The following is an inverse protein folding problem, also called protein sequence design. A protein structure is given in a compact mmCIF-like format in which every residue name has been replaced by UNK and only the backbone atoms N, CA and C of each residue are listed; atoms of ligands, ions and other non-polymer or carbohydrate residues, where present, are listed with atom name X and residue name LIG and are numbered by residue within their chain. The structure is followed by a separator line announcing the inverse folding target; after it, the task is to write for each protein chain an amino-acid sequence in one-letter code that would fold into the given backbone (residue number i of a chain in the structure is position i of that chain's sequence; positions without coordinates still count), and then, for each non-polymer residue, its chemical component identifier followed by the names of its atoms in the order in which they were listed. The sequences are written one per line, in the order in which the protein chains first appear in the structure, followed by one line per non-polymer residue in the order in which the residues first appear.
data_IF_561201709856
#
_entry.id   IF_561201709856
#
_cell.length_a   1.000
_cell.length_b   1.000
_cell.length_c   1.000
_cell.angle_alpha   90.00
_cell.angle_beta   90.00
_cell.angle_gamma   90.00
#
_symmetry.space_group_name_H-M   'P 1'
#
loop_
_entity.id
_entity.type
_entity.pdbx_description
1 polymer ?
#
# COMPACT_ATOMS: atom_id res chain seq x y z
N UNK A 1 -64.20 28.62 132.76
CA UNK A 1 -62.80 29.32 132.42
C UNK A 1 -61.52 28.58 132.40
N UNK A 2 -60.71 29.30 131.83
CA UNK A 2 -59.14 28.58 131.38
C UNK A 2 -58.90 28.53 130.09
N UNK A 3 -58.10 29.07 129.27
CA UNK A 3 -57.55 29.17 127.56
C UNK A 3 -56.95 27.89 127.64
N UNK A 4 -56.59 27.70 126.36
CA UNK A 4 -55.25 27.08 125.85
C UNK A 4 -54.98 27.18 124.26
N UNK A 5 -54.00 28.37 124.50
CA UNK A 5 -52.84 28.57 123.24
C UNK A 5 -53.12 27.54 121.84
N UNK A 6 -53.45 28.67 120.80
CA UNK A 6 -52.90 28.36 119.61
C UNK A 6 -51.65 27.86 118.81
N UNK A 7 -51.40 26.27 118.51
CA UNK A 7 -49.89 26.32 117.72
C UNK A 7 -49.89 26.49 116.48
N UNK A 8 -49.22 27.21 116.06
CA UNK A 8 -49.39 27.05 113.85
C UNK A 8 -48.90 25.99 113.76
N UNK A 9 -49.41 25.36 113.05
CA UNK A 9 -48.38 24.31 112.35
C UNK A 9 -48.27 24.53 110.79
N UNK A 10 -46.59 24.32 110.30
CA UNK A 10 -46.22 24.66 109.14
C UNK A 10 -46.47 23.29 107.95
N UNK A 11 -47.56 23.17 107.04
CA UNK A 11 -47.62 22.24 106.07
C UNK A 11 -46.11 21.99 105.28
N UNK A 12 -45.61 20.97 105.09
CA UNK A 12 -44.51 20.94 103.97
C UNK A 12 -45.14 20.20 102.80
N UNK A 13 -44.91 20.80 101.85
CA UNK A 13 -45.40 20.61 100.16
C UNK A 13 -44.64 19.06 99.52
N UNK A 14 -44.91 17.87 100.03
CA UNK A 14 -44.15 17.04 98.86
C UNK A 14 -44.30 17.12 97.18
N UNK A 15 -42.92 17.41 96.59
CA UNK A 15 -42.39 17.79 95.42
C UNK A 15 -42.98 16.42 94.57
N UNK A 16 -44.15 16.37 93.68
CA UNK A 16 -44.34 15.44 92.79
C UNK A 16 -43.11 14.51 92.08
N UNK A 17 -43.44 13.09 92.24
CA UNK A 17 -42.97 12.11 91.18
C UNK A 17 -42.95 12.74 89.98
N UNK A 18 -44.59 13.13 89.66
CA UNK A 18 -44.79 13.46 88.30
C UNK A 18 -43.19 14.72 87.83
N UNK A 19 -42.59 15.41 88.40
CA UNK A 19 -41.93 16.67 88.08
C UNK A 19 -40.35 15.47 87.53
N UNK A 20 -40.01 14.14 88.06
CA UNK A 20 -39.29 13.58 87.84
C UNK A 20 -39.49 12.58 86.37
N UNK A 21 -40.21 11.85 86.29
CA UNK A 21 -41.00 11.61 84.94
C UNK A 21 -40.49 12.38 84.10
N UNK A 22 -41.30 13.77 83.63
CA UNK A 22 -40.88 14.51 82.75
C UNK A 22 -39.47 14.77 82.29
N UNK A 23 -38.53 15.18 83.58
CA UNK A 23 -37.47 15.29 83.18
C UNK A 23 -36.77 14.16 82.48
N UNK A 24 -36.92 13.05 83.28
CA UNK A 24 -36.35 11.84 82.77
C UNK A 24 -37.04 11.19 81.25
N UNK A 25 -37.86 11.97 80.88
CA UNK A 25 -38.56 11.76 79.45
C UNK A 25 -37.82 13.02 78.59
N UNK A 26 -38.40 14.07 78.80
CA UNK A 26 -36.91 15.05 78.00
C UNK A 26 -36.02 14.46 77.91
N UNK A 27 -34.99 14.21 79.53
CA UNK A 27 -33.11 13.61 79.13
C UNK A 27 -33.67 12.56 77.81
N UNK A 28 -34.67 11.40 77.81
CA UNK A 28 -34.29 10.74 76.95
C UNK A 28 -34.98 10.95 75.38
N UNK A 29 -35.30 12.11 75.23
CA UNK A 29 -36.16 12.61 74.21
C UNK A 29 -34.49 13.31 73.48
N UNK A 30 -34.33 14.35 74.48
CA UNK A 30 -32.74 15.16 74.13
C UNK A 30 -31.49 13.99 73.39
N UNK A 31 -31.38 13.01 74.15
CA UNK A 31 -30.59 11.65 73.98
C UNK A 31 -30.73 11.28 73.19
N UNK A 32 -32.11 11.06 72.60
CA UNK A 32 -32.32 10.30 70.92
C UNK A 32 -32.48 11.84 69.82
N UNK A 33 -32.87 13.01 70.33
CA UNK A 33 -32.45 13.90 69.41
C UNK A 33 -30.98 14.19 68.96
N UNK A 34 -29.94 13.90 70.07
CA UNK A 34 -28.98 13.98 69.71
C UNK A 34 -28.17 13.00 68.81
N UNK A 35 -28.42 11.97 69.51
CA UNK A 35 -28.00 10.55 68.54
C UNK A 35 -28.36 10.61 67.48
N UNK A 36 -29.39 11.19 67.19
CA UNK A 36 -30.07 11.42 65.60
C UNK A 36 -29.59 12.69 64.88
N UNK A 37 -29.39 13.46 65.55
CA UNK A 37 -28.17 14.81 65.15
C UNK A 37 -26.86 13.96 64.53
N UNK A 38 -26.36 13.36 65.31
CA UNK A 38 -24.57 13.02 65.04
C UNK A 38 -24.91 11.67 64.54
N UNK A 39 -25.45 10.68 63.75
CA UNK A 39 -26.14 9.50 63.55
C UNK A 39 -26.44 9.45 61.96
N UNK A 40 -27.78 10.68 61.86
CA UNK A 40 -28.17 10.35 60.90
C UNK A 40 -27.41 11.17 59.84
N UNK A 41 -27.09 12.22 59.78
CA UNK A 41 -26.11 12.41 58.61
C UNK A 41 -24.84 11.80 57.93
N UNK A 42 -24.27 10.92 58.93
CA UNK A 42 -23.57 10.23 58.75
C UNK A 42 -23.52 8.92 57.55
N UNK A 43 -25.12 8.60 58.04
CA UNK A 43 -25.93 7.63 57.45
C UNK A 43 -26.78 7.79 56.02
N UNK A 44 -26.96 9.13 55.95
CA UNK A 44 -27.28 9.79 54.62
C UNK A 44 -26.80 10.01 53.73
N UNK A 45 -25.35 11.20 54.36
CA UNK A 45 -24.31 11.69 53.45
C UNK A 45 -22.89 10.65 53.70
N UNK A 46 -22.60 9.51 53.18
CA UNK A 46 -21.85 8.56 53.57
C UNK A 46 -20.18 10.07 52.54
N UNK A 47 -19.34 10.20 53.20
CA UNK A 47 -17.88 10.43 52.87
C UNK A 47 -17.79 10.12 51.58
N UNK A 48 -17.14 11.89 50.81
CA UNK A 48 -16.90 11.07 49.60
C UNK A 48 -15.30 10.56 48.62
N UNK A 49 -15.19 10.18 48.64
CA UNK A 49 -13.75 9.81 48.43
C UNK A 49 -13.65 10.14 46.36
N UNK A 50 -12.27 10.77 46.01
CA UNK A 50 -12.16 10.70 44.73
C UNK A 50 -11.42 9.53 43.98
N UNK A 51 -11.87 8.84 43.19
CA UNK A 51 -11.65 7.59 42.80
C UNK A 51 -9.76 8.00 41.87
N UNK A 52 -9.08 6.97 41.91
CA UNK A 52 -7.75 7.32 41.82
C UNK A 52 -7.35 6.84 40.16
N UNK A 53 -6.57 7.19 39.51
CA UNK A 53 -6.30 6.52 38.54
C UNK A 53 -5.25 5.03 38.44
N UNK A 54 -5.98 3.52 38.45
CA UNK A 54 -5.89 2.53 38.45
C UNK A 54 -5.30 1.99 37.24
N UNK A 55 -5.68 2.38 36.11
CA UNK A 55 -5.63 1.86 34.67
C UNK A 55 -3.93 1.93 34.59
N UNK A 56 -3.68 0.68 34.27
CA UNK A 56 -2.04 0.33 33.74
C UNK A 56 -1.26 -0.15 35.09
N UNK A 57 -1.97 -0.20 35.97
CA UNK A 57 -1.03 -0.89 37.35
C UNK A 57 -1.89 -2.12 37.76
N UNK A 58 -0.50 -2.93 38.36
CA UNK A 58 -0.96 -4.54 38.38
C UNK A 58 -2.42 -4.50 39.48
N UNK A 59 -3.13 -5.48 39.18
CA UNK A 59 -4.31 -5.75 40.08
C UNK A 59 -3.90 -6.07 41.16
N UNK A 60 -3.31 -6.46 41.74
CA UNK A 60 -2.85 -6.52 43.51
C UNK A 60 -2.45 -5.49 44.38
N UNK A 61 -1.45 -4.05 43.23
CA UNK A 61 -1.06 -3.06 43.57
C UNK A 61 -2.28 -2.58 43.83
N UNK A 62 -3.19 -2.47 42.76
CA UNK A 62 -4.61 -1.45 42.31
C UNK A 62 -5.54 -1.45 43.56
N UNK A 63 -5.74 -2.87 43.76
CA UNK A 63 -6.73 -3.52 44.90
C UNK A 63 -6.03 -2.90 46.55
N UNK A 64 -5.00 -2.82 46.80
CA UNK A 64 -4.58 -2.27 48.19
C UNK A 64 -4.41 -0.78 48.11
N UNK A 65 -4.44 0.29 46.52
CA UNK A 65 -4.90 0.94 46.86
C UNK A 65 -5.91 1.76 47.16
N UNK A 66 -6.89 1.29 46.28
CA UNK A 66 -8.77 1.19 46.35
C UNK A 66 -8.55 0.94 47.78
N UNK A 67 -8.23 -0.02 48.67
CA UNK A 67 -8.67 -0.89 49.79
C UNK A 67 -7.71 0.07 50.80
N UNK A 68 -7.04 0.93 50.50
CA UNK A 68 -6.41 2.13 51.24
C UNK A 68 -7.67 3.40 51.40
N UNK A 69 -8.09 3.65 49.81
CA UNK A 69 -9.29 4.75 50.49
C UNK A 69 -10.44 4.33 50.29
N UNK A 70 -10.60 3.26 51.05
CA UNK A 70 -12.25 2.47 51.55
C UNK A 70 -12.68 2.35 50.49
N UNK A 71 -12.49 1.81 48.77
CA UNK A 71 -12.89 1.63 48.04
C UNK A 71 -12.76 0.14 47.92
N UNK A 72 -13.50 -0.68 47.30
CA UNK A 72 -13.74 -1.98 46.85
C UNK A 72 -13.18 -2.14 45.06
N UNK A 73 -12.17 -3.16 44.80
CA UNK A 73 -12.07 -3.88 43.27
C UNK A 73 -12.81 -4.80 43.11
N UNK A 74 -13.49 -5.09 41.79
CA UNK A 74 -13.99 -5.73 41.49
C UNK A 74 -13.51 -6.29 39.85
N UNK A 75 -13.21 -7.34 39.27
CA UNK A 75 -12.96 -7.61 38.05
C UNK A 75 -14.10 -7.84 37.05
N UNK A 76 -14.98 -7.32 36.60
CA UNK A 76 -15.83 -7.15 35.77
C UNK A 76 -15.62 -8.29 34.28
N UNK A 77 -14.33 -8.24 33.79
CA UNK A 77 -13.90 -9.35 32.87
C UNK A 77 -12.34 -9.36 32.24
N UNK A 78 -11.46 -10.64 32.18
CA UNK A 78 -10.49 -10.73 31.77
C UNK A 78 -10.40 -10.56 29.93
N UNK A 79 -9.76 -10.15 29.64
CA UNK A 79 -9.45 -9.83 28.20
C UNK A 79 -8.19 -9.39 27.24
N UNK A 80 -7.84 -10.71 26.72
CA UNK A 80 -6.79 -9.93 25.60
C UNK A 80 -6.34 -9.00 25.52
N UNK A 81 -5.01 -8.37 25.85
CA UNK A 81 -4.35 -7.48 25.00
C UNK A 81 -2.91 -7.32 24.57
N UNK A 82 -2.75 -6.53 23.16
CA UNK A 82 -1.66 -6.69 22.57
C UNK A 82 -0.52 -5.92 23.33
N UNK A 83 -0.87 -5.00 23.99
CA UNK A 83 0.01 -3.86 24.55
C UNK A 83 0.10 -3.96 26.21
N UNK A 84 -0.87 -4.17 26.65
CA UNK A 84 -0.83 -4.50 28.34
C UNK A 84 -0.77 -5.51 28.55
N UNK A 85 0.49 -5.85 29.47
CA UNK A 85 0.88 -7.05 29.79
C UNK A 85 -0.54 -8.16 30.76
N UNK A 86 -0.16 -9.23 30.98
CA UNK A 86 -0.90 -10.01 31.94
C UNK A 86 -0.89 -9.61 32.98
N UNK A 87 -2.41 -9.60 33.81
CA UNK A 87 -2.68 -9.26 35.73
C UNK A 87 -3.18 -7.28 35.74
N UNK A 88 -2.44 -7.08 34.21
CA UNK A 88 -2.97 -5.48 34.51
C UNK A 88 -3.84 -4.84 34.05
N UNK A 89 -4.50 -3.58 34.76
CA UNK A 89 -5.43 -3.08 34.12
C UNK A 89 -5.80 -2.23 33.17
N UNK A 90 -6.66 -3.03 32.31
CA UNK A 90 -7.00 -1.72 30.82
C UNK A 90 -8.13 -0.79 31.09
N UNK A 91 -9.08 -1.24 31.93
CA UNK A 91 -9.86 -0.46 32.34
C UNK A 91 -10.74 -0.31 33.47
N UNK A 92 -11.11 1.03 33.33
CA UNK A 92 -11.44 1.05 35.06
C UNK A 92 -12.85 2.05 35.30
N UNK A 93 -13.84 1.89 35.41
CA UNK A 93 -15.61 2.40 35.93
C UNK A 93 -15.54 2.34 37.65
N UNK A 94 -15.90 3.71 37.89
CA UNK A 94 -16.13 5.16 37.54
C UNK A 94 -14.59 5.66 36.89
N UNK A 95 -14.63 6.45 35.93
CA UNK A 95 -13.09 7.24 35.95
C UNK A 95 -12.29 7.47 37.08
N UNK A 96 -10.83 8.09 36.60
CA UNK A 96 -10.20 8.11 37.44
C UNK A 96 -10.67 10.12 37.84
N UNK A 97 -10.18 10.44 38.98
CA UNK A 97 -10.58 11.62 39.36
C UNK A 97 -11.68 11.59 39.87
N UNK A 98 -12.94 11.45 39.94
CA UNK A 98 -14.46 11.28 39.70
C UNK A 98 -14.81 10.83 41.33
N UNK A 99 -15.31 11.99 42.13
CA UNK A 99 -15.85 11.54 43.25
C UNK A 99 -17.26 10.34 43.49
N UNK A 100 -16.85 9.57 44.53
CA UNK A 100 -17.81 8.63 44.30
C UNK A 100 -18.00 8.10 46.16
N UNK A 101 -19.20 7.60 46.65
CA UNK A 101 -19.05 7.51 47.85
C UNK A 101 -17.96 6.11 48.61
N UNK A 102 -17.73 6.30 50.00
CA UNK A 102 -16.90 5.54 50.38
C UNK A 102 -17.88 3.99 50.38
N UNK A 103 -16.79 2.79 49.89
CA UNK A 103 -17.17 1.27 49.77
C UNK A 103 -17.59 1.07 48.96
N UNK A 104 -17.58 2.14 47.88
CA UNK A 104 -17.81 2.45 46.25
C UNK A 104 -17.00 0.86 45.58
N UNK A 105 -17.48 0.24 45.10
CA UNK A 105 -17.03 -0.88 44.15
C UNK A 105 -16.13 -0.30 42.96
N UNK A 106 -15.49 -0.21 42.53
CA UNK A 106 -14.45 -0.43 41.14
C UNK A 106 -14.34 -0.92 40.15
N UNK A 107 -15.29 -1.11 39.02
CA UNK A 107 -15.22 -2.10 38.29
C UNK A 107 -13.60 -2.30 37.23
N UNK A 108 -13.52 -3.30 37.03
CA UNK A 108 -12.03 -3.17 35.83
C UNK A 108 -11.80 -4.28 35.49
N UNK A 109 -11.56 -4.49 34.08
CA UNK A 109 -11.30 -5.36 33.45
C UNK A 109 -9.78 -5.41 33.25
N UNK A 110 -8.90 -6.64 33.25
CA UNK A 110 -8.02 -6.97 33.34
C UNK A 110 -7.22 -7.98 32.22
N UNK A 111 -6.27 -7.31 31.87
CA UNK A 111 -5.31 -7.80 30.61
C UNK A 111 -4.70 -9.34 30.90
N UNK A 112 -5.10 -10.06 30.35
CA UNK A 112 -4.84 -11.30 29.75
C UNK A 112 -3.21 -11.68 29.15
N UNK A 113 -2.71 -10.55 28.93
CA UNK A 113 -1.46 -10.38 28.12
C UNK A 113 -2.12 -10.71 26.41
N UNK A 114 -1.08 -10.27 25.10
CA UNK A 114 -1.37 -10.85 23.95
C UNK A 114 -2.11 -12.18 23.79
N UNK A 115 -2.85 -12.07 22.58
CA UNK A 115 -3.33 -13.40 22.74
C UNK A 115 -2.66 -14.50 21.82
N UNK A 116 -1.76 -15.69 22.36
CA UNK A 116 -0.70 -16.56 21.03
C UNK A 116 -2.09 -17.20 20.49
N UNK A 117 -1.36 -17.72 19.18
CA UNK A 117 -1.57 -18.81 18.46
C UNK A 117 -0.53 -19.46 17.70
N UNK A 118 -0.87 -20.92 17.34
CA UNK A 118 0.77 -21.56 16.66
C UNK A 118 0.23 -20.81 15.46
N UNK A 119 1.44 -20.57 14.28
CA UNK A 119 1.40 -20.01 13.09
C UNK A 119 0.88 -21.04 12.11
N UNK A 120 0.14 -21.29 11.43
CA UNK A 120 -0.38 -21.74 10.35
C UNK A 120 0.99 -22.03 9.51
N UNK A 121 1.00 -23.27 8.68
CA UNK A 121 1.59 -23.76 6.88
C UNK A 121 0.89 -22.77 5.99
N UNK A 122 1.13 -22.26 5.31
CA UNK A 122 0.75 -21.50 4.09
C UNK A 122 1.68 -22.33 2.92
N UNK A 123 2.61 -22.64 3.67
CA UNK A 123 3.88 -23.23 2.00
C UNK A 123 3.25 -24.48 1.37
N UNK A 124 3.02 -23.74 -0.11
CA UNK A 124 2.67 -24.92 -1.01
C UNK A 124 0.87 -24.26 -1.34
N UNK A 125 0.49 -23.40 -0.66
CA UNK A 125 -0.96 -22.98 -1.06
C UNK A 125 -1.18 -22.33 -1.73
N UNK A 126 -1.98 -22.28 -2.82
CA UNK A 126 -2.39 -20.84 -3.29
C UNK A 126 -2.11 -19.39 -2.78
N UNK A 127 -1.97 -18.12 -3.09
CA UNK A 127 -1.67 -17.17 -2.75
C UNK A 127 -3.33 -16.97 -1.88
N UNK A 128 -4.43 -17.50 -2.45
CA UNK A 128 -5.52 -16.82 -2.26
C UNK A 128 -6.20 -18.29 -0.90
N UNK A 129 -5.59 -19.17 -1.18
CA UNK A 129 -6.24 -20.13 0.08
C UNK A 129 -5.29 -19.68 1.16
N UNK A 130 -3.79 -19.37 1.37
CA UNK A 130 -2.77 -18.82 2.25
C UNK A 130 -3.61 -18.20 3.15
N UNK A 131 -4.29 -16.69 2.11
CA UNK A 131 -4.77 -15.68 2.63
C UNK A 131 -5.90 -15.95 3.55
N UNK A 132 -6.83 -17.09 3.12
CA UNK A 132 -7.99 -17.30 3.73
C UNK A 132 -7.83 -18.11 5.20
N UNK A 133 -6.35 -19.12 4.37
CA UNK A 133 -5.76 -20.11 6.09
C UNK A 133 -5.35 -18.92 7.41
N UNK A 134 -4.76 -18.15 6.72
CA UNK A 134 -4.03 -16.65 7.71
C UNK A 134 -5.06 -16.08 7.92
N UNK A 135 -6.15 -15.72 7.62
CA UNK A 135 -6.99 -14.60 8.05
C UNK A 135 -8.00 -14.92 9.29
N UNK A 136 -8.59 -16.56 9.01
CA UNK A 136 -9.31 -17.17 9.71
C UNK A 136 -8.17 -18.14 11.10
N UNK A 137 -7.15 -17.79 10.98
CA UNK A 137 -6.40 -18.31 12.15
C UNK A 137 -6.40 -16.64 13.15
N UNK A 138 -6.11 -15.94 12.34
CA UNK A 138 -6.62 -14.40 13.01
C UNK A 138 -5.30 -13.65 13.12
N UNK A 139 -4.58 -14.15 12.10
CA UNK A 139 -3.35 -13.34 11.20
C UNK A 139 -4.04 -12.40 10.24
N UNK A 140 -2.55 -11.54 9.93
CA UNK A 140 -3.05 -10.70 8.70
C UNK A 140 -1.81 -10.80 7.86
N UNK A 141 -1.67 -10.29 6.67
CA UNK A 141 -0.88 -10.32 5.49
C UNK A 141 0.39 -9.48 5.44
N UNK A 142 1.57 -10.00 6.05
CA UNK A 142 2.41 -8.40 5.45
C UNK A 142 3.30 -8.51 4.12
N UNK A 143 4.41 -8.55 3.99
CA UNK A 143 4.85 -8.20 2.78
C UNK A 143 4.69 -9.41 1.97
N UNK A 144 4.09 -9.24 0.49
CA UNK A 144 4.50 -9.96 -0.56
C UNK A 144 5.88 -10.01 -1.96
N UNK A 145 6.78 -10.92 -1.50
CA UNK A 145 7.52 -10.88 -2.20
C UNK A 145 7.64 -12.15 -3.55
N UNK A 146 7.78 -11.45 -4.84
CA UNK A 146 7.80 -12.22 -5.79
C UNK A 146 8.33 -13.07 -6.41
N UNK A 147 8.86 -13.99 -6.59
CA UNK A 147 10.32 -14.67 -7.28
C UNK A 147 9.84 -15.58 -8.55
N UNK A 148 10.91 -16.39 -9.28
CA UNK A 148 11.03 -17.11 -10.57
C UNK A 148 11.23 -19.06 -9.38
N UNK A 149 10.59 -19.24 -9.48
CA UNK A 149 11.45 -20.97 -9.39
C UNK A 149 10.54 -22.07 -10.26
N UNK A 150 11.42 -22.66 -10.72
CA UNK A 150 10.71 -23.57 -12.16
C UNK A 150 10.37 -24.78 -11.26
N UNK A 151 10.65 -24.90 -10.12
CA UNK A 151 10.45 -26.37 -9.47
C UNK A 151 9.20 -26.00 -8.66
N UNK A 152 8.73 -25.12 -8.26
CA UNK A 152 7.48 -24.87 -7.34
C UNK A 152 6.36 -24.62 -8.92
N UNK A 153 4.94 -24.85 -8.09
CA UNK A 153 3.76 -24.49 -9.09
C UNK A 153 3.82 -23.41 -9.40
N UNK A 154 2.70 -22.82 -10.44
CA UNK A 154 2.56 -21.35 -10.16
C UNK A 154 1.24 -20.09 -9.65
N UNK A 155 1.68 -19.54 -9.05
CA UNK A 155 1.10 -18.72 -8.29
C UNK A 155 1.31 -19.40 -6.64
N UNK A 156 1.68 -20.25 -5.72
CA UNK A 156 1.94 -20.89 -4.70
C UNK A 156 2.43 -20.29 -4.22
N UNK A 157 2.87 -20.34 -2.56
CA UNK A 157 3.67 -19.76 -1.76
C UNK A 157 4.91 -20.61 -1.72
N UNK A 158 6.14 -20.37 -1.71
CA UNK A 158 7.24 -20.99 -1.41
C UNK A 158 7.95 -20.86 0.10
N UNK A 159 7.84 -19.67 0.43
CA UNK A 159 8.34 -19.71 1.96
C UNK A 159 7.13 -18.60 2.96
N UNK A 160 6.61 -18.69 4.06
CA UNK A 160 6.28 -17.46 4.73
C UNK A 160 7.14 -17.43 6.22
N UNK A 161 6.97 -16.35 6.62
CA UNK A 161 7.32 -15.23 7.80
C UNK A 161 6.69 -15.04 8.65
N UNK A 162 6.28 -15.76 10.10
CA UNK A 162 7.27 -16.05 10.65
C UNK A 162 7.17 -17.56 10.66
N UNK A 163 7.52 -18.66 10.73
CA UNK A 163 7.68 -19.94 10.16
C UNK A 163 6.51 -20.29 10.62
N UNK A 164 6.06 -21.48 10.29
CA UNK A 164 4.67 -22.48 11.02
C UNK A 164 4.79 -23.42 12.34
N UNK A 165 4.53 -23.49 12.80
CA UNK A 165 4.70 -24.02 14.46
C UNK A 165 4.91 -23.19 15.44
N UNK A 166 5.40 -22.17 15.05
CA UNK A 166 5.83 -21.06 16.28
C UNK A 166 4.67 -20.29 17.26
N UNK A 167 4.72 -20.09 18.27
CA UNK A 167 3.96 -19.32 18.77
C UNK A 167 3.75 -17.57 18.79
N UNK A 168 2.77 -17.30 17.72
CA UNK A 168 3.02 -15.98 17.50
C UNK A 168 1.57 -15.32 18.19
N UNK A 169 1.85 -14.20 18.19
CA UNK A 169 0.73 -13.14 18.69
C UNK A 169 -0.25 -13.07 17.45
N UNK A 170 -1.37 -13.68 17.71
CA UNK A 170 -2.46 -13.13 16.78
C UNK A 170 -2.42 -11.55 16.29
N UNK A 171 -2.92 -11.31 15.07
CA UNK A 171 -2.99 -9.84 14.52
C UNK A 171 -1.12 -9.87 14.01
N UNK A 172 -0.32 -10.85 14.25
CA UNK A 172 0.90 -10.81 13.57
C UNK A 172 0.57 -10.70 11.94
N UNK A 173 1.93 -9.78 11.12
CA UNK A 173 1.95 -9.70 9.86
C UNK A 173 2.49 -11.08 9.76
N UNK A 174 1.88 -11.42 8.31
CA UNK A 174 2.70 -12.86 7.66
C UNK A 174 3.51 -12.61 6.12
N UNK A 175 4.79 -12.54 6.29
CA UNK A 175 5.30 -12.33 4.75
C UNK A 175 5.16 -13.28 4.12
N UNK A 176 4.99 -13.42 2.91
CA UNK A 176 5.10 -14.23 1.86
C UNK A 176 5.67 -14.11 0.78
N UNK A 177 6.51 -15.67 0.06
CA UNK A 177 7.61 -15.57 -1.08
C UNK A 177 6.41 -16.31 -2.27
N UNK A 178 6.20 -15.68 -3.09
CA UNK A 178 5.28 -15.77 -4.04
C UNK A 178 5.90 -16.52 -5.29
N UNK A 179 5.76 -17.99 -5.56
CA UNK A 179 6.02 -18.53 -7.13
C UNK A 179 4.89 -17.72 -8.48
N UNK A 180 5.80 -16.48 -8.89
CA UNK A 180 4.55 -15.98 -9.77
C UNK A 180 5.10 -17.09 -11.50
N UNK A 181 6.23 -17.65 -11.31
CA UNK A 181 6.25 -18.34 -12.59
C UNK A 181 7.30 -17.41 -13.42
N UNK A 182 7.98 -17.85 -14.60
CA UNK A 182 8.11 -17.05 -15.75
C UNK A 182 6.90 -16.33 -16.35
N UNK A 183 6.77 -14.95 -16.76
CA UNK A 183 6.01 -15.08 -17.80
C UNK A 183 7.00 -14.63 -19.07
N UNK A 184 7.02 -16.10 -19.69
CA UNK A 184 7.85 -16.64 -20.74
C UNK A 184 6.99 -16.02 -21.58
N UNK A 185 7.22 -14.80 -22.48
CA UNK A 185 6.71 -13.97 -23.44
C UNK A 185 8.00 -15.21 -24.57
N UNK A 186 7.29 -16.14 -24.73
CA UNK A 186 7.97 -16.95 -25.99
C UNK A 186 9.24 -15.63 -26.77
N UNK A 187 10.16 -15.71 -26.74
CA UNK A 187 11.05 -15.26 -27.63
C UNK A 187 10.98 -16.09 -29.60
N UNK A 188 10.95 -14.76 -30.33
CA UNK A 188 11.35 -15.45 -31.53
C UNK A 188 12.23 -14.37 -32.42
N UNK A 189 13.49 -14.94 -33.15
CA UNK A 189 14.23 -14.49 -33.65
C UNK A 189 13.19 -14.42 -35.36
N UNK A 190 13.52 -12.96 -35.26
CA UNK A 190 13.07 -12.60 -36.84
C UNK A 190 13.65 -13.07 -37.76
N UNK A 191 12.80 -13.38 -38.86
CA UNK A 191 13.72 -13.84 -39.99
C UNK A 191 14.10 -12.99 -41.13
N UNK A 192 14.13 -13.22 -42.12
CA UNK A 192 14.88 -11.94 -43.18
C UNK A 192 13.75 -12.53 -44.07
N UNK A 193 12.85 -11.72 -44.34
CA UNK A 193 11.64 -11.08 -45.30
C UNK A 193 11.69 -10.34 -46.42
N UNK A 194 13.30 -9.95 -46.66
CA UNK A 194 13.55 -8.82 -47.97
C UNK A 194 13.52 -9.89 -49.14
N UNK A 195 12.58 -9.30 -50.03
CA UNK A 195 12.74 -9.98 -51.18
C UNK A 195 11.39 -10.80 -51.36
N UNK A 196 10.95 -11.28 -50.19
CA UNK A 196 9.64 -12.01 -50.22
C UNK A 196 8.64 -11.43 -50.36
N UNK A 197 7.19 -12.31 -50.88
CA UNK A 197 5.89 -11.90 -51.11
C UNK A 197 5.29 -11.38 -49.71
N UNK A 198 4.97 -9.82 -50.09
CA UNK A 198 4.50 -9.38 -48.12
C UNK A 198 2.82 -10.59 -48.22
N UNK A 199 2.41 -10.87 -49.18
CA UNK A 199 0.92 -11.87 -49.08
C UNK A 199 1.50 -12.92 -48.17
N UNK A 200 2.64 -13.65 -48.37
CA UNK A 200 3.09 -14.47 -48.16
C UNK A 200 3.98 -14.64 -46.48
N UNK A 201 4.51 -13.51 -46.36
CA UNK A 201 4.64 -12.89 -44.83
C UNK A 201 3.81 -12.90 -43.96
N UNK A 202 2.81 -12.25 -44.44
CA UNK A 202 1.47 -12.10 -43.45
C UNK A 202 1.14 -13.63 -42.67
N UNK A 203 1.01 -14.71 -43.68
CA UNK A 203 0.78 -15.77 -42.89
C UNK A 203 1.67 -16.37 -42.08
N UNK A 204 3.20 -16.07 -42.58
CA UNK A 204 4.49 -16.26 -41.93
C UNK A 204 4.27 -15.71 -40.25
N UNK A 205 3.78 -14.45 -39.91
CA UNK A 205 3.62 -13.45 -39.07
C UNK A 205 2.95 -14.03 -37.55
N UNK A 206 1.60 -14.74 -38.46
CA UNK A 206 1.08 -15.57 -37.33
C UNK A 206 1.59 -16.55 -37.13
N UNK A 207 2.22 -17.30 -37.97
CA UNK A 207 2.87 -18.96 -37.61
C UNK A 207 3.71 -18.64 -36.31
N UNK A 208 4.29 -17.70 -36.53
CA UNK A 208 5.54 -17.04 -35.37
C UNK A 208 5.05 -16.07 -34.46
N UNK A 209 3.84 -16.04 -34.39
CA UNK A 209 2.91 -14.85 -33.31
C UNK A 209 3.58 -13.36 -33.14
N UNK A 210 3.44 -13.04 -34.22
CA UNK A 210 4.23 -12.10 -34.70
C UNK A 210 2.90 -11.03 -35.10
N UNK A 211 3.03 -9.50 -35.37
CA UNK A 211 2.26 -8.73 -35.88
C UNK A 211 2.62 -7.96 -36.99
N UNK A 212 1.64 -7.66 -38.14
CA UNK A 212 1.85 -6.66 -38.90
C UNK A 212 2.02 -5.62 -38.61
N UNK A 213 2.77 -5.07 -38.51
CA UNK A 213 2.93 -3.13 -38.44
C UNK A 213 2.69 -2.53 -39.49
N UNK A 214 3.47 -1.02 -39.66
CA UNK A 214 3.05 -0.41 -40.54
C UNK A 214 3.95 -0.96 -42.03
N UNK A 215 3.07 -0.39 -42.58
CA UNK A 215 3.28 -0.48 -44.27
C UNK A 215 3.75 0.99 -45.66
N UNK A 216 4.85 0.69 -45.81
CA UNK A 216 5.63 1.46 -46.43
C UNK A 216 5.11 1.07 -48.37
N UNK A 217 4.64 1.85 -48.84
CA UNK A 217 4.74 1.56 -50.68
C UNK A 217 6.32 2.44 -50.99
N UNK A 218 7.15 1.71 -51.91
CA UNK A 218 8.34 2.45 -52.31
C UNK A 218 8.32 1.84 -53.89
N UNK A 219 8.55 2.66 -55.05
CA UNK A 219 9.16 1.93 -56.25
C UNK A 219 10.41 1.42 -56.36
N UNK A 220 10.92 0.32 -56.91
CA UNK A 220 11.46 -0.63 -56.99
C UNK A 220 11.93 -1.23 -58.17
N UNK A 221 13.37 -1.22 -58.97
CA UNK A 221 13.32 -1.56 -60.21
C UNK A 221 14.37 -2.59 -59.95
N UNK A 222 14.52 -3.60 -58.91
CA UNK A 222 15.10 -4.89 -57.90
C UNK A 222 14.18 -5.72 -57.55
N UNK A 223 13.27 -4.91 -56.75
CA UNK A 223 12.13 -6.20 -56.37
C UNK A 223 11.05 -6.02 -57.34
N UNK A 224 10.18 -6.93 -56.79
CA UNK A 224 8.83 -6.84 -58.03
C UNK A 224 8.10 -6.50 -57.38
N UNK A 225 6.86 -6.26 -57.81
CA UNK A 225 5.43 -5.52 -57.13
C UNK A 225 5.06 -6.83 -56.18
N UNK A 226 5.01 -6.11 -54.77
CA UNK A 226 4.50 -6.68 -53.41
C UNK A 226 5.85 -7.65 -52.82
N UNK A 227 7.11 -7.32 -53.61
CA UNK A 227 7.78 -7.78 -52.64
C UNK A 227 8.50 -7.19 -51.72
N UNK A 228 8.77 -7.50 -50.40
CA UNK A 228 9.53 -6.53 -49.29
C UNK A 228 10.40 -6.11 -49.79
N UNK A 229 10.85 -4.73 -49.44
CA UNK A 229 12.58 -3.97 -49.73
C UNK A 229 13.21 -4.27 -48.31
N UNK A 230 12.50 -3.89 -47.30
CA UNK A 230 12.74 -3.49 -45.74
C UNK A 230 12.34 -4.37 -44.99
N UNK A 231 12.67 -4.10 -43.70
CA UNK A 231 11.61 -4.44 -42.70
C UNK A 231 12.77 -4.06 -41.17
N UNK A 232 11.70 -3.48 -40.26
CA UNK A 232 12.26 -3.51 -38.72
C UNK A 232 11.18 -4.11 -37.42
N UNK A 233 12.12 -5.07 -37.14
CA UNK A 233 13.22 -4.92 -36.90
C UNK A 233 14.16 -5.92 -38.06
N UNK A 234 15.51 -5.83 -37.87
CA UNK A 234 16.09 -6.49 -38.77
C UNK A 234 16.47 -7.77 -38.44
N UNK A 235 16.35 -8.63 -39.70
CA UNK A 235 16.84 -9.89 -39.11
C UNK A 235 18.00 -10.09 -38.47
N UNK A 236 17.00 -11.04 -37.91
CA UNK A 236 18.62 -12.23 -36.27
C UNK A 236 17.87 -11.50 -35.29
N UNK A 237 17.07 -10.33 -34.96
CA UNK A 237 17.10 -9.40 -33.24
C UNK A 237 15.73 -10.57 -33.26
N UNK A 238 15.95 -10.69 -31.60
CA UNK A 238 15.14 -11.84 -30.89
C UNK A 238 13.97 -10.56 -30.44
N UNK A 239 12.83 -10.77 -30.78
CA UNK A 239 12.00 -10.33 -30.00
C UNK A 239 10.76 -10.84 -29.20
N UNK A 240 9.62 -10.44 -28.31
CA UNK A 240 9.07 -11.22 -27.67
C UNK A 240 7.61 -11.61 -28.72
N UNK A 241 7.29 -13.22 -28.60
CA UNK A 241 5.74 -13.00 -29.20
C UNK A 241 4.53 -11.76 -29.23
N UNK A 242 4.07 -11.60 -30.26
CA UNK A 242 3.24 -10.06 -30.42
C UNK A 242 3.86 -9.23 -30.45
N UNK A 243 5.13 -8.96 -31.46
CA UNK A 243 5.90 -7.53 -31.57
C UNK A 243 5.60 -7.58 -33.10
N UNK A 244 5.47 -6.30 -32.90
CA UNK A 244 5.11 -5.90 -34.55
C UNK A 244 6.07 -6.15 -35.41
N UNK A 245 6.28 -5.86 -36.70
CA UNK A 245 6.81 -5.82 -37.66
C UNK A 245 6.63 -4.53 -38.46
N UNK A 246 7.63 -3.65 -39.24
CA UNK A 246 7.12 -2.94 -39.79
C UNK A 246 7.77 -3.16 -41.32
N UNK A 247 7.51 -2.89 -42.64
CA UNK A 247 7.64 -3.27 -43.61
C UNK A 247 7.52 -2.14 -44.50
N UNK A 248 8.80 -2.09 -45.86
CA UNK A 248 8.43 -1.19 -47.31
C UNK A 248 8.61 -2.32 -47.93
N UNK A 249 7.43 -1.51 -49.39
CA UNK A 249 7.08 -3.17 -49.93
C UNK A 249 7.02 -2.04 -51.76
N UNK A 250 7.49 -3.12 -52.20
CA UNK A 250 7.29 -2.42 -53.64
C UNK A 250 6.27 -2.88 -54.27
N UNK A 251 6.22 -1.52 -55.68
CA UNK A 251 4.90 -0.96 -56.02
C UNK A 251 5.24 -1.54 -57.26
N UNK A 252 6.05 -2.05 -58.15
CA UNK A 252 6.98 -2.23 -58.98
C UNK A 252 7.90 -1.12 -59.39
N UNK A 253 8.22 -1.07 -60.39
CA UNK A 253 8.98 -0.32 -61.36
C UNK A 253 8.64 1.09 -61.59
N UNK A 254 9.29 2.53 -61.26
CA UNK A 254 8.53 3.85 -61.74
C UNK A 254 7.72 3.80 -63.13
N UNK A 255 6.70 4.10 -63.34
CA UNK A 255 6.50 4.23 -64.54
C UNK A 255 6.79 5.45 -65.00
N UNK A 256 7.81 5.42 -66.16
CA UNK A 256 7.77 6.56 -66.87
C UNK A 256 6.91 7.67 -67.15
N UNK A 257 6.05 8.74 -66.59
CA UNK A 257 5.34 9.57 -67.12
C UNK A 257 5.85 9.86 -68.38
N UNK A 258 4.81 10.05 -69.27
CA UNK A 258 5.06 10.35 -71.09
C UNK A 258 5.65 11.29 -70.78
N UNK A 259 6.56 11.49 -71.49
CA UNK A 259 7.83 12.98 -71.41
C UNK A 259 7.05 14.10 -72.19
N UNK A 260 6.99 14.87 -70.98
CA UNK A 260 6.70 16.69 -71.44
C UNK A 260 7.81 17.11 -72.25
N UNK A 261 7.48 17.68 -73.61
CA UNK A 261 8.50 17.84 -74.06
C UNK A 261 8.42 19.18 -73.97
N UNK A 262 9.62 19.61 -73.04
CA UNK A 262 9.86 20.90 -72.37
C UNK A 262 9.73 21.65 -71.23
N UNK A 263 10.41 20.53 -70.34
CA UNK A 263 10.62 20.56 -69.45
C UNK A 263 12.19 21.30 -68.80
N UNK A 264 12.62 22.24 -68.14
CA UNK A 264 13.36 23.00 -68.43
C UNK A 264 14.73 21.80 -67.33
N UNK A 265 15.87 21.47 -68.40
CA UNK A 265 16.46 20.51 -67.66
C UNK A 265 17.31 20.99 -65.88
N UNK A 266 17.17 22.08 -65.74
CA UNK A 266 17.41 23.03 -64.70
C UNK A 266 16.10 22.29 -63.43
N UNK A 267 14.90 21.91 -63.43
CA UNK A 267 13.53 21.01 -62.59
C UNK A 267 13.71 19.99 -62.53
N UNK A 268 14.37 19.39 -63.92
CA UNK A 268 14.38 17.63 -63.56
C UNK A 268 15.41 17.56 -62.47
N UNK A 269 16.67 18.39 -63.06
CA UNK A 269 17.65 18.24 -61.53
C UNK A 269 17.36 18.61 -60.40
N UNK A 270 16.69 20.06 -60.24
CA UNK A 270 16.09 20.05 -58.51
C UNK A 270 15.19 18.58 -58.31
N UNK A 271 13.78 18.22 -58.96
CA UNK A 271 13.02 17.17 -58.78
C UNK A 271 13.86 15.95 -58.54
N UNK A 272 15.02 15.70 -59.29
CA UNK A 272 16.39 14.81 -58.90
C UNK A 272 17.26 14.76 -57.64
N UNK A 273 17.59 15.90 -57.40
CA UNK A 273 18.22 16.38 -56.25
C UNK A 273 17.44 16.11 -54.64
N UNK A 274 16.01 16.27 -54.83
CA UNK A 274 14.77 16.50 -54.05
C UNK A 274 14.67 15.29 -53.47
N UNK A 275 14.62 14.14 -54.36
CA UNK A 275 14.35 12.70 -54.20
C UNK A 275 15.94 12.09 -53.53
N UNK A 276 16.62 12.53 -53.44
CA UNK A 276 18.10 11.90 -53.00
C UNK A 276 18.04 11.40 -51.82
N UNK A 277 18.41 9.86 -51.43
CA UNK A 277 18.93 9.49 -50.13
C UNK A 277 19.97 9.56 -49.85
N UNK A 278 20.15 10.15 -48.22
CA UNK A 278 21.61 10.64 -47.71
C UNK A 278 21.38 10.18 -46.60
N UNK A 279 23.20 9.51 -46.48
CA UNK A 279 23.56 8.29 -45.24
C UNK A 279 24.20 9.41 -44.23
N UNK A 280 23.93 9.39 -43.27
CA UNK A 280 24.73 10.11 -42.14
C UNK A 280 24.91 9.30 -41.19
N UNK A 281 26.28 9.38 -40.94
CA UNK A 281 26.73 8.80 -39.29
C UNK A 281 26.66 9.71 -38.29
N UNK A 282 25.76 8.67 -37.23
CA UNK A 282 25.57 9.77 -35.61
C UNK A 282 26.32 9.06 -35.04
N UNK A 283 27.14 9.68 -34.28
CA UNK A 283 28.11 9.42 -32.65
C UNK A 283 27.07 10.54 -31.90
N UNK A 284 26.87 9.11 -30.53
CA UNK A 284 26.02 10.02 -29.27
C UNK A 284 27.02 9.16 -28.63
N UNK A 285 27.81 10.50 -27.76
CA UNK A 285 28.51 10.01 -26.63
C UNK A 285 27.44 10.38 -25.15
N UNK A 286 26.96 9.15 -24.75
CA UNK A 286 25.88 9.10 -23.57
C UNK A 286 26.75 9.81 -21.98
N UNK A 287 25.58 10.69 -21.55
CA UNK A 287 26.51 11.23 -20.55
C UNK A 287 26.38 10.02 -19.50
N UNK A 288 27.34 10.54 -18.30
CA UNK A 288 27.70 9.61 -17.30
C UNK A 288 26.52 9.38 -16.44
N UNK A 289 26.02 8.59 -15.70
CA UNK A 289 25.40 7.83 -15.29
C UNK A 289 23.91 6.62 -14.99
N UNK A 290 22.93 6.87 -14.11
CA UNK A 290 22.41 5.64 -15.03
C UNK A 290 21.90 5.48 -16.89
N UNK A 291 21.51 3.76 -16.94
CA UNK A 291 21.53 3.38 -18.37
C UNK A 291 20.57 4.46 -18.88
N UNK A 292 20.67 5.03 -20.16
CA UNK A 292 19.46 5.97 -20.49
C UNK A 292 18.86 5.42 -21.86
N UNK A 293 18.02 5.61 -22.25
CA UNK A 293 17.31 5.28 -23.68
C UNK A 293 17.51 6.22 -24.64
N UNK A 294 18.43 5.78 -25.80
CA UNK A 294 18.39 6.91 -26.83
C UNK A 294 17.35 6.74 -28.17
N UNK A 295 16.82 7.44 -28.52
CA UNK A 295 15.84 7.66 -29.12
C UNK A 295 16.72 8.49 -30.63
N UNK A 296 16.84 7.79 -32.08
CA UNK A 296 16.22 8.51 -33.30
C UNK A 296 15.46 8.68 -34.15
N UNK A 297 15.02 9.86 -34.18
CA UNK A 297 14.31 10.71 -35.03
C UNK A 297 15.02 11.04 -36.40
N UNK A 298 14.37 10.42 -37.91
CA UNK A 298 14.54 10.94 -39.07
C UNK A 298 12.95 11.88 -39.26
N UNK A 299 13.00 12.92 -39.63
CA UNK A 299 12.12 13.80 -40.09
C UNK A 299 12.34 14.28 -41.67
N UNK A 300 11.87 13.27 -42.61
CA UNK A 300 11.95 13.66 -43.91
C UNK A 300 10.78 13.71 -44.70
N UNK A 301 10.84 13.00 -46.37
CA UNK A 301 9.96 13.49 -47.03
C UNK A 301 8.88 12.67 -46.71
N UNK A 302 9.25 11.43 -45.96
CA UNK A 302 8.39 10.27 -45.27
C UNK A 302 7.29 10.45 -44.21
N UNK A 303 7.74 11.87 -43.82
CA UNK A 303 7.17 12.45 -42.38
C UNK A 303 8.33 11.85 -41.41
N UNK A 304 7.77 11.83 -39.95
CA UNK A 304 8.99 11.64 -38.53
C UNK A 304 9.18 10.13 -38.53
N UNK A 305 9.82 9.74 -38.47
CA UNK A 305 10.21 8.02 -38.37
C UNK A 305 11.30 7.92 -37.18
N UNK A 306 10.95 7.20 -36.14
CA UNK A 306 11.80 6.47 -35.48
C UNK A 306 12.71 5.32 -35.91
N UNK A 307 14.18 5.39 -36.19
CA UNK A 307 15.06 4.59 -36.77
C UNK A 307 15.58 4.06 -36.01
N UNK A 308 15.53 4.23 -34.79
CA UNK A 308 16.54 3.56 -33.44
C UNK A 308 16.12 3.76 -32.04
N UNK A 309 16.01 2.76 -30.84
CA UNK A 309 15.22 2.91 -29.94
C UNK A 309 16.09 1.90 -28.98
N UNK A 310 16.87 2.08 -28.05
CA UNK A 310 17.59 1.73 -27.34
C UNK A 310 18.24 2.42 -26.00
N UNK A 311 18.64 1.41 -24.98
CA UNK A 311 18.87 1.54 -23.71
C UNK A 311 20.52 1.61 -23.66
N UNK A 312 21.24 2.65 -23.32
CA UNK A 312 23.05 2.28 -22.87
C UNK A 312 23.42 2.84 -21.85
N UNK A 313 24.41 2.40 -21.05
CA UNK A 313 24.82 2.37 -19.82
C UNK A 313 25.38 3.60 -20.64
N UNK A 314 25.87 4.26 -18.57
CA UNK A 314 26.06 6.22 -18.81
C UNK A 314 27.76 5.95 -19.45
N UNK A 315 27.89 6.72 -19.87
CA UNK A 315 29.66 6.95 -20.26
C UNK A 315 29.75 5.97 -21.91
N UNK A 316 29.08 5.20 -22.52
CA UNK A 316 28.82 4.65 -23.58
C UNK A 316 28.77 5.38 -24.75
N UNK A 317 28.90 4.65 -25.87
CA UNK A 317 29.39 5.72 -27.64
C UNK A 317 28.79 4.57 -28.16
N UNK A 318 27.27 5.36 -28.82
CA UNK A 318 26.61 4.86 -29.74
C UNK A 318 27.17 5.32 -30.99
N UNK A 319 27.30 4.76 -32.55
CA UNK A 319 27.53 5.15 -33.87
C UNK A 319 26.18 4.30 -34.49
N UNK A 320 25.36 5.22 -35.25
CA UNK A 320 24.08 4.60 -36.36
C UNK A 320 24.59 4.97 -37.18
N UNK A 321 24.48 4.52 -38.47
CA UNK A 321 24.30 4.88 -40.01
C UNK A 321 22.64 5.75 -40.06
N UNK A 322 22.24 6.63 -40.01
CA UNK A 322 20.63 6.33 -40.47
C UNK A 322 20.64 7.40 -42.34
N UNK A 323 19.32 7.06 -42.78
CA UNK A 323 18.93 7.21 -43.80
C UNK A 323 17.82 8.56 -43.81
N UNK A 324 17.94 9.33 -44.42
CA UNK A 324 16.81 10.62 -44.84
C UNK A 324 16.87 10.58 -46.29
N UNK A 325 15.25 11.17 -46.80
CA UNK A 325 14.98 11.41 -47.70
C UNK A 325 14.12 12.71 -48.11
N UNK A 326 15.17 13.12 -49.29
CA UNK A 326 14.72 15.07 -49.35
C UNK A 326 15.57 15.81 -48.63
N UNK A 327 15.62 16.88 -49.37
CA UNK A 327 16.65 18.22 -49.20
C UNK A 327 16.33 19.16 -47.56
N UNK A 328 14.41 18.63 -47.15
CA UNK A 328 14.55 18.80 -46.29
C UNK A 328 14.94 18.00 -45.31
N UNK A 329 15.28 16.54 -44.88
CA UNK A 329 15.44 15.63 -44.06
C UNK A 329 16.34 16.39 -43.12
N UNK A 330 15.81 16.02 -41.79
CA UNK A 330 16.23 16.55 -40.40
C UNK A 330 16.72 14.96 -39.41
N UNK A 331 17.59 15.21 -38.80
CA UNK A 331 18.20 14.27 -37.85
C UNK A 331 17.28 14.94 -36.39
N UNK A 332 16.84 14.21 -35.29
CA UNK A 332 16.77 14.39 -34.26
C UNK A 332 17.26 13.12 -33.34
N UNK A 333 17.76 13.34 -31.57
CA UNK A 333 18.71 12.75 -31.21
C UNK A 333 18.11 12.90 -29.79
N UNK A 334 17.60 12.11 -28.95
CA UNK A 334 16.88 11.97 -27.59
C UNK A 334 17.49 11.16 -26.78
N UNK A 335 17.91 11.74 -25.85
CA UNK A 335 18.99 10.56 -24.66
C UNK A 335 17.89 11.14 -23.29
N UNK A 336 17.20 10.31 -22.69
CA UNK A 336 16.62 10.09 -21.53
C UNK A 336 15.48 11.17 -21.71
N UNK A 337 14.79 10.91 -23.08
CA UNK A 337 13.60 11.90 -23.49
C UNK A 337 13.84 13.42 -23.33
N UNK A 338 15.08 13.76 -23.30
CA UNK A 338 15.80 15.29 -23.56
C UNK A 338 16.25 15.16 -25.16
N UNK A 339 15.94 16.17 -25.57
CA UNK A 339 16.44 16.35 -27.08
C UNK A 339 17.98 16.51 -27.17
N UNK A 340 18.95 15.91 -27.48
CA UNK A 340 20.33 16.07 -27.29
C UNK A 340 20.98 16.88 -28.71
N UNK A 341 20.67 16.14 -30.02
CA UNK A 341 20.71 16.68 -31.13
C UNK A 341 19.74 16.86 -32.15
N UNK A 342 19.82 18.08 -33.21
CA UNK A 342 18.36 18.40 -33.95
C UNK A 342 19.43 18.75 -35.44
N UNK A 343 19.70 18.19 -36.23
CA UNK A 343 20.60 18.95 -37.24
C UNK A 343 19.86 18.08 -38.91
N UNK A 344 20.14 19.04 -40.18
CA UNK A 344 19.60 18.65 -41.14
C UNK A 344 20.73 17.54 -41.88
N UNK A 345 20.55 16.74 -42.30
CA UNK A 345 21.36 15.50 -43.06
C UNK A 345 22.25 16.40 -44.05
N UNK A 346 21.90 17.60 -44.48
CA UNK A 346 22.92 18.40 -45.76
C UNK A 346 23.46 19.26 -44.54
N UNK A 347 24.86 20.16 -44.44
CA UNK A 347 25.74 21.16 -43.45
C UNK A 347 25.15 22.15 -44.52
#
# INVERSE_FOLDING_TARGET
MAAKKKRKTRKKQGRSRRGLTIVLIMALFIGIAWGIIEIVPELLFPDEVQVPAIQGMEKNAAEQLLASLGLRLSVEQEMFDNQIPAGYIIHQDPPSGRMVKQNRTIEVRVSKGPEIAEMPSVTGMTLREARLTLTQAGFVLGEEQEVFDDQAPLNTVISQYPEPGIPVQMGTPVDLVINRGREVLASVEVPDFRGEQLSTVRGLLGRLGLTEGNLWPEYSTVYNQGEIIEQNPAPGTTVDVGWTIDFVYSQGAPRQSVAVPDAPQQELQRWAAESQWHNVEVTINIPEGPAQEVTILVIDDFGAREVYRDVHEGGSRVVRTVQGRGEGATLQVYIGGRMWLNRPFKE
#
